data_IF_864226676796
#
_entry.id   IF_864226676796
#
_cell.length_a   1.000
_cell.length_b   1.000
_cell.length_c   1.000
_cell.angle_alpha   90.00
_cell.angle_beta   90.00
_cell.angle_gamma   90.00
#
_symmetry.space_group_name_H-M   'P 1'
#
loop_
_entity.id
_entity.type
_entity.pdbx_description
1 polymer ?
#
# COMPACT_ATOMS: atom_id res chain seq x y z
N UNK A 1 -14.93 0.17 14.06
CA UNK A 1 -16.09 0.71 12.54
C UNK A 1 -15.87 2.00 12.34
N UNK A 2 -15.41 2.21 10.98
CA UNK A 2 -15.61 2.91 10.60
C UNK A 2 -16.71 3.39 9.12
N UNK A 3 -17.37 4.59 9.21
CA UNK A 3 -17.92 5.14 7.67
C UNK A 3 -17.41 5.46 6.76
N UNK A 4 -17.41 4.85 5.74
CA UNK A 4 -16.92 5.41 4.48
C UNK A 4 -17.83 5.29 3.25
N UNK A 5 -17.51 6.23 1.94
CA UNK A 5 -18.36 5.76 0.55
C UNK A 5 -19.56 4.32 0.74
N UNK A 6 -20.56 5.72 1.67
CA UNK A 6 -21.54 5.27 1.73
C UNK A 6 -21.69 3.83 2.83
N UNK A 7 -20.89 3.39 2.96
CA UNK A 7 -20.66 1.70 3.50
C UNK A 7 -20.00 1.83 5.26
N UNK A 8 -19.65 0.73 6.14
CA UNK A 8 -19.56 0.55 7.46
C UNK A 8 -18.16 -0.50 6.80
N UNK A 9 -16.99 -0.36 7.58
CA UNK A 9 -15.90 -1.23 7.50
C UNK A 9 -15.42 -1.44 8.85
N UNK A 10 -14.83 -2.61 9.39
CA UNK A 10 -14.10 -3.19 10.60
C UNK A 10 -13.62 -4.13 10.45
N UNK A 11 -12.46 -4.19 11.69
CA UNK A 11 -11.83 -5.10 11.43
C UNK A 11 -12.81 -6.12 12.30
N UNK A 12 -12.86 -7.24 12.26
CA UNK A 12 -13.80 -8.72 12.56
C UNK A 12 -13.14 -9.21 14.16
N UNK A 13 -13.49 -9.89 14.94
CA UNK A 13 -12.79 -11.08 15.73
C UNK A 13 -11.90 -12.00 15.20
N UNK A 14 -12.06 -12.72 14.32
CA UNK A 14 -12.08 -13.54 13.53
C UNK A 14 -10.62 -13.20 12.42
N UNK A 15 -10.15 -11.93 13.40
CA UNK A 15 -8.88 -11.43 12.23
C UNK A 15 -8.98 -10.99 10.77
N UNK A 16 -9.99 -10.54 10.35
CA UNK A 16 -10.50 -10.28 8.93
C UNK A 16 -10.97 -8.92 8.63
N UNK A 17 -10.51 -7.98 7.70
CA UNK A 17 -11.34 -6.63 7.80
C UNK A 17 -12.43 -7.02 6.70
N UNK A 18 -13.69 -6.38 7.24
CA UNK A 18 -15.41 -6.58 6.35
C UNK A 18 -15.25 -4.88 5.80
N UNK A 19 -16.09 -5.04 4.68
CA UNK A 19 -17.06 -4.04 4.11
C UNK A 19 -18.26 -4.60 4.45
N UNK A 20 -19.71 -3.62 4.68
CA UNK A 20 -20.76 -3.98 4.75
C UNK A 20 -21.70 -3.91 3.08
N UNK A 21 -21.83 -5.05 2.73
CA UNK A 21 -22.86 -4.90 1.09
C UNK A 21 -24.29 -5.06 1.52
N UNK A 22 -24.77 -4.10 1.32
CA UNK A 22 -26.59 -4.02 1.65
C UNK A 22 -26.97 -4.03 3.36
N UNK A 23 -27.14 -5.82 3.32
CA UNK A 23 -27.05 -6.04 4.65
C UNK A 23 -26.14 -7.25 5.02
N UNK A 24 -24.91 -7.60 4.13
CA UNK A 24 -24.04 -9.07 4.18
C UNK A 24 -22.42 -8.30 4.57
N UNK A 25 -22.28 -9.00 5.59
CA UNK A 25 -20.93 -8.69 5.77
C UNK A 25 -19.97 -9.50 4.41
N UNK A 26 -19.02 -8.60 4.02
CA UNK A 26 -17.93 -9.35 2.55
C UNK A 26 -16.85 -9.35 3.36
N UNK A 27 -15.99 -10.26 3.16
CA UNK A 27 -14.64 -9.91 4.12
C UNK A 27 -13.70 -9.59 2.71
N UNK A 28 -13.08 -8.38 2.99
CA UNK A 28 -11.72 -7.12 2.16
C UNK A 28 -10.61 -7.90 2.01
N UNK A 29 -10.22 -8.37 3.23
CA UNK A 29 -9.17 -8.49 3.71
C UNK A 29 -8.13 -10.36 3.40
N UNK A 30 -8.70 -10.67 2.29
CA UNK A 30 -8.50 -12.04 2.01
C UNK A 30 -7.28 -11.84 0.86
N UNK A 31 -6.79 -10.93 0.64
CA UNK A 31 -5.64 -10.75 0.07
C UNK A 31 -4.72 -10.63 0.84
N UNK A 32 -4.69 -10.44 2.06
CA UNK A 32 -3.81 -9.88 3.17
C UNK A 32 -4.04 -10.87 4.04
N UNK A 33 -4.63 -11.55 4.25
CA UNK A 33 -5.40 -12.61 5.39
C UNK A 33 -4.23 -13.15 6.33
N UNK A 34 -2.84 -13.52 5.98
CA UNK A 34 -1.87 -14.14 6.86
C UNK A 34 -1.32 -12.89 7.85
N UNK A 35 -0.90 -11.86 7.02
CA UNK A 35 -0.63 -10.93 7.56
C UNK A 35 -1.78 -9.76 8.82
N UNK A 36 -2.99 -9.82 8.49
CA UNK A 36 -4.16 -9.55 9.47
C UNK A 36 -3.72 -10.63 10.83
N UNK A 37 -3.95 -12.24 10.50
CA UNK A 37 -3.75 -13.25 11.53
C UNK A 37 -2.55 -12.69 12.31
N UNK A 38 -1.23 -12.41 11.75
CA UNK A 38 -0.02 -12.09 12.25
C UNK A 38 -0.27 -11.14 13.34
N UNK A 39 -1.37 -10.08 13.29
CA UNK A 39 -1.68 -9.01 14.36
C UNK A 39 -0.85 -9.27 15.57
N UNK A 40 -0.13 -8.54 16.17
CA UNK A 40 0.02 -9.36 17.98
C UNK A 40 -1.16 -8.16 18.61
N UNK A 41 -1.43 -7.58 18.36
CA UNK A 41 -3.25 -7.20 19.20
C UNK A 41 -3.61 -6.01 18.34
N UNK A 42 -4.50 -7.41 17.81
CA UNK A 42 -5.45 -6.43 16.87
C UNK A 42 -6.70 -5.67 16.94
N UNK A 43 -6.95 -6.02 18.36
CA UNK A 43 -7.73 -5.25 19.39
C UNK A 43 -7.36 -3.49 19.54
N UNK A 44 -5.74 -2.99 19.46
CA UNK A 44 -5.46 -2.10 19.67
C UNK A 44 -5.45 -1.03 17.83
N UNK A 45 -6.09 -1.67 16.99
CA UNK A 45 -5.92 -1.55 15.56
C UNK A 45 -7.36 -0.27 15.74
N UNK A 46 -6.75 0.73 15.26
CA UNK A 46 -7.89 1.68 15.44
C UNK A 46 -7.26 2.43 13.46
N UNK A 47 -8.69 2.89 12.85
CA UNK A 47 -8.75 2.90 11.88
C UNK A 47 -9.75 4.33 11.28
N UNK A 48 -9.36 4.74 10.35
CA UNK A 48 -9.72 6.35 9.87
C UNK A 48 -10.18 6.36 8.62
N UNK A 49 -11.15 7.10 8.17
CA UNK A 49 -11.70 7.23 6.50
C UNK A 49 -10.73 8.18 6.26
N UNK A 50 -9.93 8.55 5.46
CA UNK A 50 -9.39 8.86 4.54
C UNK A 50 -9.57 9.68 3.68
N UNK A 51 -10.98 10.48 3.38
CA UNK A 51 -11.61 10.64 1.77
C UNK A 51 -11.33 11.53 1.07
N UNK A 52 -9.93 12.28 1.29
CA UNK A 52 -9.00 12.95 0.25
C UNK A 52 -8.98 12.21 -0.71
N UNK A 53 -8.12 10.73 -0.25
CA UNK A 53 -7.37 9.48 -1.24
C UNK A 53 -8.02 8.59 -1.64
N UNK A 54 -9.30 8.64 -0.72
CA UNK A 54 -10.32 7.68 -1.27
C UNK A 54 -9.88 6.36 -0.41
N UNK A 55 -9.17 6.76 1.04
CA UNK A 55 -8.67 5.46 1.40
C UNK A 55 -9.24 5.15 3.04
N UNK A 56 -9.08 3.97 3.51
CA UNK A 56 -9.56 3.71 5.12
C UNK A 56 -7.67 3.03 5.09
N UNK A 57 -7.72 3.72 6.25
CA UNK A 57 -6.12 3.36 7.10
C UNK A 57 -6.39 2.71 8.52
N UNK A 58 -6.09 1.63 8.74
CA UNK A 58 -6.02 0.87 9.87
C UNK A 58 -4.55 0.81 10.12
N UNK A 59 -4.11 1.78 11.55
CA UNK A 59 -3.00 1.37 12.38
C UNK A 59 -3.16 0.59 12.84
N UNK A 60 -1.80 -0.33 13.41
CA UNK A 60 -1.76 -1.39 13.88
C UNK A 60 -0.61 -0.85 15.05
N UNK A 61 -0.86 -0.28 16.21
CA UNK A 61 0.57 0.39 16.91
C UNK A 61 0.99 -1.02 17.74
N UNK A 62 0.90 -1.88 18.40
CA UNK A 62 1.83 -2.83 18.29
C UNK A 62 3.07 -3.41 17.25
N UNK A 63 2.41 -3.62 16.16
CA UNK A 63 2.95 -3.84 14.81
C UNK A 63 3.89 -2.80 14.03
N UNK A 64 4.11 -1.64 14.43
CA UNK A 64 3.97 -0.79 13.33
C UNK A 64 3.85 -0.41 12.12
N UNK A 65 2.38 -1.04 11.92
CA UNK A 65 2.12 -1.71 10.36
C UNK A 65 0.54 -0.46 10.27
N UNK A 66 0.56 -0.21 9.02
CA UNK A 66 -0.68 0.56 9.01
C UNK A 66 -1.27 -0.02 7.54
N UNK A 67 -2.49 -0.53 7.33
CA UNK A 67 -3.43 -1.17 6.48
C UNK A 67 -3.76 0.27 5.52
N UNK A 68 -3.67 0.21 4.63
CA UNK A 68 -4.24 0.65 3.57
C UNK A 68 -5.41 0.41 2.97
N UNK A 69 -6.41 0.32 2.95
CA UNK A 69 -7.60 -0.09 1.64
C UNK A 69 -8.16 0.98 1.13
N UNK A 70 -7.61 0.82 -0.43
CA UNK A 70 -8.53 1.91 -1.02
C UNK A 70 -10.02 1.42 -1.96
N UNK A 71 -11.00 2.02 -1.69
CA UNK A 71 -12.08 1.70 -1.36
C UNK A 71 -12.77 2.05 -2.88
N UNK A 72 -12.21 2.51 -3.63
CA UNK A 72 -12.38 2.93 -5.03
C UNK A 72 -11.82 1.42 -6.03
N UNK A 73 -10.77 1.34 -5.39
CA UNK A 73 -9.79 0.25 -6.82
C UNK A 73 -10.04 -1.20 -6.10
N UNK A 74 -10.72 -1.04 -5.14
CA UNK A 74 -10.89 -2.59 -4.14
C UNK A 74 -9.27 -3.27 -3.80
N UNK A 75 -8.37 -2.04 -3.66
CA UNK A 75 -6.81 -2.55 -3.50
C UNK A 75 -6.06 -2.55 -2.09
N UNK A 76 -5.46 -3.28 -1.22
CA UNK A 76 -4.73 -3.17 -0.37
C UNK A 76 -3.25 -2.75 -0.84
N UNK A 77 -2.59 -2.08 0.25
CA UNK A 77 -0.95 -1.30 0.75
C UNK A 77 -0.79 -1.75 2.07
N UNK A 78 0.33 -1.25 2.21
CA UNK A 78 0.53 -1.11 3.30
C UNK A 78 1.78 0.58 3.66
N UNK A 79 1.46 1.22 4.53
CA UNK A 79 2.68 2.10 5.17
C UNK A 79 3.30 1.76 6.48
N UNK A 80 4.49 1.74 6.68
CA UNK A 80 5.00 2.14 7.84
C UNK A 80 5.87 3.30 8.21
N UNK A 81 4.80 4.25 9.04
CA UNK A 81 4.89 5.37 9.18
C UNK A 81 4.32 5.70 10.81
N UNK A 82 4.75 6.85 11.03
CA UNK A 82 4.08 7.37 12.76
C UNK A 82 2.41 6.40 13.10
N UNK A 83 2.58 5.91 13.95
CA UNK A 83 0.97 5.31 14.40
C UNK A 83 0.18 6.56 14.53
N UNK A 84 -0.94 6.68 13.92
CA UNK A 84 -2.03 7.90 14.49
C UNK A 84 -2.57 7.46 15.42
N UNK A 85 -3.46 8.55 16.07
CA UNK A 85 -3.99 7.96 17.51
C UNK A 85 -5.79 8.71 17.09
N UNK A 86 -5.40 9.85 15.90
CA UNK A 86 -6.49 10.95 15.62
C UNK A 86 -6.01 11.07 13.97
N UNK A 87 -7.19 11.41 13.41
CA UNK A 87 -7.22 12.04 12.11
C UNK A 87 -8.45 13.16 11.72
N UNK A 88 -7.99 14.19 11.38
CA UNK A 88 -9.22 15.07 10.36
C UNK A 88 -8.96 15.78 8.90
N UNK A 89 -9.99 15.58 8.37
CA UNK A 89 -9.61 16.90 7.11
C UNK A 89 -10.59 18.20 7.42
N UNK A 90 -9.88 19.11 7.35
CA UNK A 90 -10.46 20.48 7.36
C UNK A 90 -10.22 21.52 6.54
N UNK A 91 -11.13 22.18 6.10
CA UNK A 91 -10.66 23.16 4.86
C UNK A 91 -9.56 23.24 3.57
N UNK A 92 -9.78 21.66 3.09
CA UNK A 92 -9.13 21.01 2.13
C UNK A 92 -7.44 20.07 3.04
N UNK A 93 -7.46 21.06 4.00
CA UNK A 93 -6.15 19.94 4.61
C UNK A 93 -6.07 18.89 5.20
N UNK A 94 -5.36 18.15 5.53
CA UNK A 94 -5.42 16.85 6.41
C UNK A 94 -4.22 16.99 7.43
N UNK A 95 -4.81 16.45 8.40
CA UNK A 95 -4.40 16.53 10.06
C UNK A 95 -4.47 15.27 10.76
N UNK A 96 -2.95 14.89 11.21
CA UNK A 96 -3.12 13.84 12.17
C UNK A 96 -2.36 13.91 13.37
N UNK A 97 -2.55 13.04 14.34
CA UNK A 97 -1.92 13.34 15.99
C UNK A 97 -1.36 11.97 16.00
N UNK A 98 -0.13 11.78 17.02
CA UNK A 98 0.16 10.51 17.26
C UNK A 98 0.52 10.79 18.56
N UNK A 99 0.41 9.83 19.38
CA UNK A 99 0.72 9.52 20.98
C UNK A 99 2.20 9.14 21.08
N UNK A 100 3.11 9.36 20.07
CA UNK A 100 4.14 9.40 20.07
C UNK A 100 4.90 10.53 20.97
N UNK A 101 4.86 10.29 22.15
CA UNK A 101 5.42 11.74 22.93
C UNK A 101 5.46 13.02 23.11
N UNK A 102 4.77 13.52 22.03
CA UNK A 102 4.90 14.99 21.98
C UNK A 102 3.51 15.71 22.07
N UNK A 103 2.36 14.48 21.61
CA UNK A 103 1.12 15.39 21.49
C UNK A 103 0.67 15.93 20.63
N UNK A 104 2.07 16.36 19.24
CA UNK A 104 1.77 17.22 18.26
C UNK A 104 0.58 16.69 17.57
N UNK A 105 0.11 17.74 17.15
CA UNK A 105 -1.02 17.64 15.76
C UNK A 105 0.53 18.27 14.79
N UNK A 106 -0.17 17.22 13.70
CA UNK A 106 1.03 17.13 12.19
C UNK A 106 -0.02 17.28 10.85
N UNK A 107 0.47 18.38 10.44
CA UNK A 107 0.03 18.28 9.28
C UNK A 107 0.62 17.43 8.32
N UNK A 108 -0.42 16.49 7.91
CA UNK A 108 -0.02 15.53 6.81
C UNK A 108 0.61 16.32 5.28
N UNK A 109 1.93 16.07 5.09
CA UNK A 109 2.24 16.95 3.95
C UNK A 109 2.89 15.84 2.91
N UNK A 110 3.20 15.45 1.57
CA UNK A 110 3.60 14.53 1.15
C UNK A 110 5.16 14.86 0.71
N UNK A 111 5.75 16.31 1.18
CA UNK A 111 6.65 16.84 1.65
C UNK A 111 7.23 16.68 2.65
N UNK A 112 8.63 15.84 2.67
CA UNK A 112 9.23 15.82 3.70
C UNK A 112 10.64 16.07 3.83
N UNK A 113 10.97 17.28 4.51
CA UNK A 113 12.54 17.32 4.74
C UNK A 113 12.73 17.34 6.31
N UNK A 114 13.87 16.70 6.42
CA UNK A 114 14.40 16.49 8.11
C UNK A 114 14.34 17.93 8.61
N UNK A 115 14.30 17.98 9.93
CA UNK A 115 15.46 19.52 10.41
C UNK A 115 16.50 20.06 10.02
N UNK A 116 17.37 19.25 9.24
CA UNK A 116 18.30 19.48 8.89
C UNK A 116 18.27 20.00 7.05
N UNK A 117 17.04 19.59 6.54
CA UNK A 117 16.31 19.41 4.84
C UNK A 117 16.43 18.68 3.95
N UNK A 118 17.05 17.42 4.33
CA UNK A 118 17.41 15.82 3.74
C UNK A 118 16.05 15.53 3.74
N UNK A 119 15.57 14.73 2.46
CA UNK A 119 14.06 14.38 2.43
C UNK A 119 14.17 13.16 3.18
N UNK A 120 12.90 12.81 3.91
CA UNK A 120 12.92 11.42 4.26
C UNK A 120 12.48 10.74 3.13
N UNK A 121 12.58 9.59 2.87
CA UNK A 121 12.22 8.32 2.30
C UNK A 121 10.75 7.85 2.43
N UNK A 122 9.89 8.25 1.62
CA UNK A 122 8.58 7.38 2.14
C UNK A 122 8.69 5.83 0.96
N UNK A 123 8.03 5.07 2.45
CA UNK A 123 7.94 3.70 1.64
C UNK A 123 6.62 3.16 1.70
N UNK A 124 6.36 2.42 0.65
CA UNK A 124 5.13 1.90 0.27
C UNK A 124 5.02 0.30 0.05
N UNK A 125 4.24 -0.52 1.02
CA UNK A 125 4.29 -1.66 0.36
C UNK A 125 3.17 -2.31 -0.48
N UNK A 126 3.17 -3.36 -1.09
CA UNK A 126 2.08 -3.73 -1.95
C UNK A 126 2.27 -4.97 -1.97
N UNK A 127 0.62 -5.92 -1.72
CA UNK A 127 0.77 -7.51 -1.59
C UNK A 127 -0.34 -7.98 -2.57
N UNK A 128 -0.08 -8.46 -3.59
CA UNK A 128 -0.83 -9.09 -4.78
C UNK A 128 -1.11 -10.60 -4.58
N UNK A 129 -2.38 -10.97 -3.41
CA UNK A 129 -2.39 -12.63 -4.15
C UNK A 129 -2.78 -12.71 -5.46
N UNK A 130 -1.48 -13.59 -6.07
CA UNK A 130 -1.95 -13.86 -7.48
C UNK A 130 -2.45 -15.13 -8.18
N UNK A 131 -2.18 -16.28 -7.38
CA UNK A 131 -3.48 -17.66 -7.56
C UNK A 131 -3.05 -18.57 -6.56
N UNK A 132 -3.86 -19.52 -6.15
CA UNK A 132 -3.64 -20.32 -4.52
C UNK A 132 -1.98 -21.29 -5.22
N UNK A 133 -2.57 -22.26 -6.48
CA UNK A 133 -1.71 -22.96 -6.83
C UNK A 133 -0.13 -22.29 -7.21
N UNK A 134 -0.05 -21.56 -8.33
CA UNK A 134 1.17 -21.19 -8.95
C UNK A 134 0.48 -19.94 -10.00
N UNK A 135 1.30 -18.79 -10.13
CA UNK A 135 1.35 -18.16 -11.63
C UNK A 135 2.69 -17.60 -11.86
N UNK A 136 2.92 -17.41 -13.24
CA UNK A 136 4.02 -16.57 -13.90
C UNK A 136 3.65 -15.77 -13.69
N UNK A 137 4.56 -14.71 -13.04
CA UNK A 137 4.09 -13.18 -13.26
C UNK A 137 5.21 -12.44 -14.32
N UNK A 138 4.13 -11.87 -15.15
CA UNK A 138 5.31 -11.75 -16.05
C UNK A 138 5.26 -10.08 -16.23
N UNK A 139 4.41 -9.33 -15.88
CA UNK A 139 4.53 -7.45 -15.76
C UNK A 139 4.01 -7.25 -14.53
N UNK A 140 5.42 -6.50 -13.78
CA UNK A 140 4.20 -5.36 -13.01
C UNK A 140 4.66 -4.04 -14.03
N UNK A 141 3.70 -3.20 -13.73
CA UNK A 141 3.13 -1.93 -14.33
C UNK A 141 3.30 -0.75 -12.94
N UNK A 142 4.41 -0.01 -12.92
CA UNK A 142 3.89 1.31 -11.99
C UNK A 142 3.92 2.41 -13.06
N UNK A 143 2.65 3.15 -12.57
CA UNK A 143 2.64 4.40 -12.79
C UNK A 143 3.14 5.37 -12.22
N UNK A 144 4.09 6.82 -12.27
CA UNK A 144 5.09 7.29 -11.54
C UNK A 144 4.85 8.49 -12.19
N UNK A 145 4.46 9.53 -11.21
CA UNK A 145 4.77 10.55 -11.56
C UNK A 145 6.08 11.93 -11.00
N UNK A 146 6.63 11.96 -11.58
CA UNK A 146 7.82 12.83 -10.94
C UNK A 146 7.31 14.13 -10.06
N UNK A 147 7.87 14.36 -8.77
CA UNK A 147 7.01 15.92 -8.76
C UNK A 147 8.41 16.77 -9.15
N UNK A 148 7.67 18.17 -8.62
CA UNK A 148 7.96 19.33 -9.50
C UNK A 148 9.98 19.54 -9.17
N UNK A 149 10.79 18.75 -8.45
CA UNK A 149 11.76 19.05 -8.70
C UNK A 149 12.97 17.79 -9.49
N UNK A 150 13.96 18.04 -9.64
CA UNK A 150 14.72 17.39 -9.80
C UNK A 150 15.51 16.43 -9.46
N UNK A 151 15.40 16.20 -8.25
CA UNK A 151 15.72 15.87 -6.90
C UNK A 151 15.08 14.24 -6.51
N UNK A 152 13.79 14.06 -6.84
CA UNK A 152 13.10 13.27 -6.59
C UNK A 152 13.75 12.04 -7.39
N UNK A 153 13.43 10.89 -6.50
CA UNK A 153 14.00 9.36 -6.63
C UNK A 153 12.78 8.57 -6.41
N UNK A 154 12.46 7.39 -7.54
CA UNK A 154 12.38 6.03 -6.69
C UNK A 154 13.04 4.19 -7.01
N UNK A 155 12.58 3.70 -6.27
CA UNK A 155 13.02 2.73 -6.35
C UNK A 155 12.52 1.45 -5.63
N UNK A 156 12.42 0.57 -6.81
CA UNK A 156 11.62 -1.24 -6.58
C UNK A 156 12.19 -1.91 -6.07
N UNK A 157 11.36 -2.75 -4.98
CA UNK A 157 11.66 -4.61 -5.15
C UNK A 157 10.58 -4.91 -5.33
N UNK A 158 10.71 -6.44 -5.21
CA UNK A 158 9.95 -7.10 -5.59
C UNK A 158 10.26 -8.41 -4.56
N UNK A 159 9.47 -9.51 -3.80
CA UNK A 159 9.79 -11.25 -3.56
C UNK A 159 8.34 -11.85 -3.77
N UNK A 160 8.80 -12.92 -4.09
CA UNK A 160 7.50 -14.12 -4.31
C UNK A 160 7.24 -14.97 -3.17
N UNK A 161 6.31 -15.39 -2.45
CA UNK A 161 5.63 -16.02 -1.83
C UNK A 161 6.83 -16.29 -0.36
N UNK A 162 6.58 -14.82 0.02
CA UNK A 162 8.00 -14.31 1.13
C UNK A 162 9.27 -14.82 1.01
N UNK A 163 9.93 -15.08 -0.02
CA UNK A 163 11.34 -15.36 -0.33
C UNK A 163 12.26 -13.67 -0.21
N UNK A 164 13.55 -14.37 0.13
CA UNK A 164 14.57 -12.92 -0.14
C UNK A 164 13.88 -11.32 -1.18
N UNK A 165 13.82 -10.63 -0.39
CA UNK A 165 13.77 -9.78 -1.41
C UNK A 165 14.83 -9.51 -2.57
N UNK A 166 14.38 -9.20 -4.07
CA UNK A 166 15.26 -8.82 -4.75
C UNK A 166 15.66 -7.32 -4.79
N UNK A 167 17.03 -7.37 -5.41
CA UNK A 167 17.45 -6.45 -5.09
C UNK A 167 16.77 -4.79 -5.82
N UNK A 168 17.37 -3.53 -5.09
CA UNK A 168 16.31 -2.37 -5.23
C UNK A 168 16.60 -2.18 -6.65
N UNK A 169 15.69 -1.69 -7.76
CA UNK A 169 15.85 -1.34 -9.06
C UNK A 169 15.45 0.06 -9.01
N UNK A 170 16.62 1.04 -9.60
CA UNK A 170 15.84 2.32 -10.01
C UNK A 170 14.96 2.23 -10.93
N UNK A 171 13.51 3.58 -10.80
CA UNK A 171 13.13 4.19 -11.77
C UNK A 171 13.11 4.84 -12.22
N UNK A 172 12.83 4.86 -13.71
CA UNK A 172 13.28 6.18 -14.43
C UNK A 172 11.95 7.11 -14.52
N UNK A 173 11.49 8.21 -13.72
CA UNK A 173 10.75 8.70 -13.54
C UNK A 173 10.78 10.12 -14.87
N UNK A 174 11.61 10.02 -15.66
CA UNK A 174 11.00 10.75 -17.22
C UNK A 174 11.98 12.31 -16.58
N UNK A 175 11.39 13.33 -17.57
CA UNK A 175 12.08 14.75 -17.52
C UNK A 175 10.73 15.72 -16.73
N UNK A 176 11.60 16.39 -15.78
CA UNK A 176 10.32 17.17 -15.37
C UNK A 176 9.09 17.70 -15.65
N UNK A 177 7.96 18.02 -15.34
CA UNK A 177 6.78 17.90 -15.90
C UNK A 177 6.03 17.52 -16.90
N UNK A 178 6.63 15.86 -17.10
CA UNK A 178 6.11 14.83 -17.15
C UNK A 178 5.06 14.22 -16.73
N UNK A 179 3.92 14.44 -16.36
CA UNK A 179 2.86 13.72 -15.75
C UNK A 179 2.40 12.15 -16.29
N UNK A 180 3.01 11.03 -15.22
CA UNK A 180 2.53 9.57 -15.64
C UNK A 180 3.41 8.93 -16.54
N UNK A 181 4.31 8.78 -16.07
CA UNK A 181 5.75 7.94 -16.42
C UNK A 181 5.64 6.09 -16.11
N UNK A 182 5.14 5.43 -17.25
CA UNK A 182 5.13 3.78 -16.99
C UNK A 182 6.41 3.17 -16.81
N UNK A 183 6.71 2.49 -15.45
CA UNK A 183 7.82 1.73 -15.32
C UNK A 183 7.63 0.29 -15.34
N UNK A 184 7.61 -0.25 -15.97
CA UNK A 184 7.49 -1.87 -16.47
C UNK A 184 8.70 -2.37 -16.21
N UNK A 185 8.73 -3.70 -14.95
CA UNK A 185 9.13 -4.57 -14.99
C UNK A 185 8.93 -5.94 -15.13
N UNK A 186 9.41 -6.84 -15.66
CA UNK A 186 9.49 -7.82 -16.98
C UNK A 186 9.93 -9.37 -16.33
N UNK A 187 9.35 -10.05 -16.32
CA UNK A 187 9.58 -11.87 -16.03
C UNK A 187 9.77 -11.65 -14.24
N UNK A 188 8.75 -11.40 -13.30
CA UNK A 188 9.47 -11.43 -12.02
C UNK A 188 9.69 -12.92 -11.19
N UNK A 189 8.74 -13.68 -12.11
CA UNK A 189 8.94 -15.04 -11.67
C UNK A 189 7.32 -15.80 -11.33
N UNK A 190 7.93 -17.31 -10.27
CA UNK A 190 6.85 -17.45 -10.63
C UNK A 190 6.35 -17.81 -9.12
N UNK A 191 4.76 -17.24 -8.94
CA UNK A 191 5.21 -17.73 -7.22
C UNK A 191 2.74 -17.62 -7.24
N UNK A 192 2.96 -17.57 -5.69
CA UNK A 192 1.51 -17.64 -5.36
C UNK A 192 0.95 -16.13 -5.06
N UNK A 193 1.48 -15.45 -4.58
CA UNK A 193 2.30 -14.12 -4.09
C UNK A 193 2.99 -13.59 -4.50
N UNK A 194 2.93 -12.44 -4.47
CA UNK A 194 3.81 -10.68 -4.98
C UNK A 194 3.70 -9.96 -3.95
N UNK A 195 5.02 -9.56 -3.28
CA UNK A 195 4.91 -8.30 -2.29
C UNK A 195 6.06 -7.49 -3.24
N UNK A 196 5.62 -5.87 -3.29
CA UNK A 196 6.46 -4.99 -4.12
C UNK A 196 6.57 -4.22 -2.81
N UNK A 197 7.52 -3.37 -2.83
CA UNK A 197 8.60 -2.39 -2.15
C UNK A 197 8.66 -1.10 -2.78
N UNK A 198 8.27 0.19 -2.85
CA UNK A 198 8.26 1.25 -3.22
C UNK A 198 9.29 2.00 -2.28
N UNK A 199 10.29 2.58 -2.57
CA UNK A 199 10.82 3.65 -1.82
C UNK A 199 10.96 5.02 -2.69
N UNK A 200 10.51 6.20 -2.05
CA UNK A 200 10.02 6.97 -2.70
C UNK A 200 10.95 8.16 -2.17
N UNK A 201 11.61 9.04 -2.33
CA UNK A 201 12.73 10.34 -2.12
C UNK A 201 12.47 11.36 -2.62
N UNK A 202 12.48 12.82 -2.29
CA UNK A 202 12.29 14.01 -2.60
C UNK A 202 11.12 15.10 -2.22
N UNK A 203 11.49 16.22 -2.40
CA UNK A 203 9.92 17.25 -2.74
C UNK A 203 9.26 17.13 -3.52
N UNK A 204 8.05 15.89 -3.32
CA UNK A 204 7.31 16.67 -4.77
C UNK A 204 5.45 15.99 -3.88
N UNK A 205 4.72 15.99 -4.90
CA UNK A 205 3.13 15.99 -4.58
C UNK A 205 2.20 14.40 -5.29
N UNK A 206 3.35 13.11 -4.80
CA UNK A 206 3.23 12.05 -4.86
C UNK A 206 4.29 11.63 -6.46
N UNK A 207 4.95 10.37 -6.06
CA UNK A 207 5.73 9.54 -6.77
C UNK A 207 5.25 8.38 -7.55
N UNK A 208 4.58 7.29 -6.50
CA UNK A 208 3.76 6.72 -7.46
C UNK A 208 2.02 6.58 -7.16
N UNK A 209 1.36 6.59 -8.88
CA UNK A 209 -0.13 6.71 -8.52
C UNK A 209 -1.03 5.58 -8.69
N UNK A 210 -0.18 4.51 -9.30
CA UNK A 210 -1.19 3.17 -9.81
C UNK A 210 -0.14 2.27 -9.84
N UNK A 211 -0.72 0.97 -9.71
CA UNK A 211 0.21 0.02 -9.76
C UNK A 211 -0.54 -1.54 -10.17
N UNK A 212 0.21 -2.21 -11.27
CA UNK A 212 -0.86 -2.94 -12.07
C UNK A 212 0.25 -4.10 -11.99
N UNK A 213 -0.43 -5.91 -11.68
CA UNK A 213 0.03 -6.78 -12.22
C UNK A 213 -0.76 -7.54 -13.24
N UNK A 214 0.30 -7.87 -13.89
CA UNK A 214 0.01 -8.88 -14.36
C UNK A 214 0.43 -10.10 -14.59
N UNK A 215 -0.82 -11.62 -14.64
CA UNK A 215 -0.20 -13.05 -14.36
C UNK A 215 -0.65 -13.60 -15.07
N UNK A 216 -0.55 -14.86 -15.30
CA UNK A 216 -0.74 -15.97 -15.79
C UNK A 216 -0.82 -17.10 -14.98
N UNK A 217 -2.39 -17.57 -14.44
CA UNK A 217 -1.97 -18.63 -13.85
C UNK A 217 -1.68 -19.87 -14.84
N UNK A 218 -0.98 -21.07 -13.86
CA UNK A 218 -0.17 -22.19 -14.74
C UNK A 218 -1.22 -23.58 -14.50
N UNK A 219 -2.45 -23.73 -15.21
CA UNK A 219 -3.43 -24.73 -15.14
C UNK A 219 -2.77 -25.87 -15.39
N UNK A 220 -3.93 -26.86 -13.99
CA UNK A 220 -3.41 -28.39 -14.01
C UNK A 220 -3.40 -28.99 -15.29
N UNK A 221 -2.42 -29.06 -16.05
CA UNK A 221 -2.50 -29.53 -17.30
C UNK A 221 -1.30 -29.48 -18.03
N UNK A 222 -0.60 -30.60 -17.58
CA UNK A 222 0.40 -31.78 -18.45
C UNK A 222 0.17 -32.80 -18.28
N UNK A 223 -1.34 -33.43 -18.34
CA UNK A 223 -1.01 -34.30 -18.74
C UNK A 223 0.24 -34.83 -20.29
N UNK A 224 0.71 -35.38 -19.55
CA UNK A 224 1.56 -36.45 -20.59
C UNK A 224 0.70 -37.22 -21.64
N UNK A 225 0.75 -36.81 -23.17
CA UNK A 225 -0.29 -37.19 -24.00
C UNK A 225 0.77 -38.41 -25.24
N UNK A 226 0.40 -39.78 -24.62
CA UNK A 226 1.11 -40.70 -25.52
C UNK A 226 2.40 -41.30 -24.93
#
# INVERSE_FOLDING_TARGET
MIQANDTFYWLGHDRAFYRLEGTQPTIISVPIHRRVQALVAPERVIGFDCRAEHVIRWCAPGDGLIFVHDYRNDAWSFDTGPQWNAYVEHAGERWCASNEHTGQVYRWSETYPTDNGVPIPVRRSFQFPIDANQARINRLRLRVRRGSDDTSQALVRWRLDHAKWRPLQPINLGPTGRADVYADFYRLGLGRELAIELIESGPGEALTTDCWVTAEPLGEGMHARA
#
